data_IF_545560771460
#
_entry.id   IF_545560771460
#
_cell.length_a   1.000
_cell.length_b   1.000
_cell.length_c   1.000
_cell.angle_alpha   90.00
_cell.angle_beta   90.00
_cell.angle_gamma   90.00
#
_symmetry.space_group_name_H-M   'P 1'
#
loop_
_entity.id
_entity.type
_entity.pdbx_description
1 polymer ?
#
# COMPACT_ATOMS: atom_id res chain seq x y z
N UNK A 1 11.70 18.79 4.02
CA UNK A 1 11.34 17.60 3.52
C UNK A 1 9.99 17.26 2.56
N UNK A 2 10.72 16.44 1.33
CA UNK A 2 9.84 16.81 0.12
C UNK A 2 8.51 15.24 0.15
N UNK A 3 7.39 15.93 0.27
CA UNK A 3 6.31 14.47 -0.34
C UNK A 3 6.30 14.49 -1.36
N UNK A 4 5.62 13.33 -2.27
CA UNK A 4 5.65 12.89 -3.09
C UNK A 4 3.68 12.60 -3.30
N UNK A 5 3.46 13.10 -4.25
CA UNK A 5 1.80 13.03 -3.82
C UNK A 5 1.26 12.08 -4.98
N UNK A 6 0.46 11.56 -4.37
CA UNK A 6 0.20 9.70 -4.88
C UNK A 6 -2.02 9.43 -4.52
N UNK A 7 -2.37 9.08 -5.84
CA UNK A 7 -3.74 8.77 -5.72
C UNK A 7 -3.49 7.69 -5.29
N UNK A 8 -4.84 7.95 -3.94
CA UNK A 8 -5.34 6.66 -3.70
C UNK A 8 -6.84 6.67 -3.17
N UNK A 9 -7.24 5.35 -2.57
CA UNK A 9 -8.67 5.64 -2.17
C UNK A 9 -8.48 5.65 -0.30
N UNK A 10 -9.42 6.63 0.17
CA UNK A 10 -9.04 7.09 1.13
C UNK A 10 -10.53 6.89 2.26
N UNK A 11 -10.57 6.26 2.76
CA UNK A 11 -11.91 6.11 3.97
C UNK A 11 -11.62 7.41 4.55
N UNK A 12 -12.47 8.51 4.53
CA UNK A 12 -11.75 9.57 5.63
C UNK A 12 -12.43 9.32 6.60
N UNK A 13 -13.46 9.05 7.10
CA UNK A 13 -14.71 8.45 7.96
C UNK A 13 -15.24 7.46 7.78
N UNK A 14 -16.31 6.84 9.05
CA UNK A 14 -17.26 5.53 8.61
C UNK A 14 -17.97 6.25 7.65
N UNK A 15 -18.10 5.30 6.53
CA UNK A 15 -19.39 5.35 5.47
C UNK A 15 -18.95 6.92 4.63
N UNK A 16 -17.50 6.91 4.72
CA UNK A 16 -17.53 7.87 3.57
C UNK A 16 -15.97 7.69 2.79
N UNK A 17 -15.55 7.39 1.80
CA UNK A 17 -14.71 6.90 1.12
C UNK A 17 -14.62 8.07 -0.18
N UNK A 18 -13.24 8.55 -0.06
CA UNK A 18 -12.98 9.50 -1.54
C UNK A 18 -11.41 8.43 -2.44
N UNK A 19 -11.52 9.34 -3.18
CA UNK A 19 -10.36 9.01 -4.45
C UNK A 19 -9.19 10.48 -4.77
N UNK A 20 -8.83 10.55 -3.99
CA UNK A 20 -8.11 11.74 -4.02
C UNK A 20 -6.50 11.22 -3.84
N UNK A 21 -5.86 12.63 -3.68
CA UNK A 21 -3.81 12.54 -3.45
C UNK A 21 -3.84 12.98 -2.24
N UNK A 22 -2.84 11.43 -1.62
CA UNK A 22 -2.26 11.43 -0.47
C UNK A 22 -0.74 11.74 -0.54
N UNK A 23 -0.37 12.48 0.72
CA UNK A 23 0.83 12.32 0.90
C UNK A 23 2.01 11.65 0.93
N UNK A 24 3.26 11.00 0.74
CA UNK A 24 3.96 10.24 0.57
C UNK A 24 5.17 11.10 1.44
N UNK A 25 5.56 10.25 2.36
CA UNK A 25 7.39 10.84 2.67
C UNK A 25 7.73 10.50 1.88
N UNK A 26 9.36 10.79 1.84
CA UNK A 26 10.42 10.33 1.01
C UNK A 26 10.77 9.01 1.75
N UNK A 27 10.77 7.55 1.46
CA UNK A 27 11.14 6.45 2.02
C UNK A 27 12.81 6.66 2.70
N UNK A 28 12.62 6.23 3.67
CA UNK A 28 13.83 5.40 4.66
C UNK A 28 14.72 5.00 3.63
N UNK A 29 16.07 4.56 4.36
CA UNK A 29 17.17 3.73 3.88
C UNK A 29 16.87 2.65 4.21
N UNK A 30 15.99 1.88 4.40
CA UNK A 30 15.36 0.94 4.80
C UNK A 30 14.32 0.00 3.71
N UNK A 31 13.75 0.90 2.91
CA UNK A 31 12.64 0.86 2.74
C UNK A 31 12.91 1.22 0.86
N UNK A 32 11.70 0.88 0.45
CA UNK A 32 11.44 1.01 -1.21
C UNK A 32 10.26 1.78 -1.62
N UNK A 33 10.50 2.68 -2.80
CA UNK A 33 8.67 3.18 -3.25
C UNK A 33 8.34 2.23 -4.30
N UNK A 34 7.52 1.83 -4.33
CA UNK A 34 6.66 0.57 -4.83
C UNK A 34 5.48 1.64 -5.93
N UNK A 35 5.62 1.17 -7.33
CA UNK A 35 4.26 1.98 -7.73
C UNK A 35 3.05 0.57 -8.26
N UNK A 36 2.40 0.37 -7.68
CA UNK A 36 0.90 -0.43 -7.39
C UNK A 36 0.43 -0.92 -8.93
N UNK A 37 0.39 -1.80 -9.36
CA UNK A 37 -0.34 -1.94 -10.72
C UNK A 37 -1.59 -3.04 -10.18
N UNK A 38 -1.85 -3.35 -9.28
CA UNK A 38 -2.90 -4.47 -8.97
C UNK A 38 -3.31 -4.15 -7.39
N UNK A 39 -4.58 -4.38 -6.91
CA UNK A 39 -4.66 -4.26 -5.37
C UNK A 39 -5.76 -5.01 -5.38
N UNK A 40 -6.02 -5.88 -4.41
CA UNK A 40 -7.35 -6.30 -4.07
C UNK A 40 -8.22 -6.02 -3.73
N UNK A 41 -9.13 -6.14 -3.22
CA UNK A 41 -9.90 -5.56 -2.36
C UNK A 41 -10.92 -6.90 -1.47
N UNK A 42 -10.46 -6.85 0.04
CA UNK A 42 -11.09 -8.20 0.57
C UNK A 42 -12.42 -7.20 1.05
N UNK A 43 -13.55 -8.02 1.04
CA UNK A 43 -14.83 -7.69 0.96
C UNK A 43 -15.64 -7.77 2.62
N UNK A 44 -14.84 -8.63 2.88
CA UNK A 44 -14.94 -9.14 4.75
C UNK A 44 -14.45 -7.32 5.39
N UNK A 45 -12.98 -7.60 5.52
CA UNK A 45 -12.40 -6.70 6.34
C UNK A 45 -12.12 -5.40 5.81
N UNK A 46 -12.07 -5.07 5.03
CA UNK A 46 -12.16 -3.61 4.41
C UNK A 46 -13.77 -2.70 3.76
N UNK A 47 -14.53 -4.20 4.09
CA UNK A 47 -15.50 -3.33 4.23
C UNK A 47 -16.12 -3.03 5.74
N UNK A 48 -15.71 -3.62 6.43
CA UNK A 48 -16.20 -3.45 7.93
C UNK A 48 -15.40 -2.06 8.42
N UNK A 49 -14.55 -2.16 7.91
CA UNK A 49 -13.49 -0.63 8.22
C UNK A 49 -14.18 0.24 7.51
N UNK A 50 -14.61 0.52 6.26
CA UNK A 50 -15.61 1.24 5.53
C UNK A 50 -16.84 1.99 6.17
N UNK A 51 -17.12 0.64 6.88
CA UNK A 51 -18.48 1.06 7.70
C UNK A 51 -18.65 1.43 9.12
N UNK A 52 -17.28 1.20 9.47
CA UNK A 52 -17.22 1.44 11.13
C UNK A 52 -17.40 0.93 11.77
N UNK A 53 -17.17 -0.37 11.37
CA UNK A 53 -18.15 -2.02 11.95
C UNK A 53 -16.95 -2.58 12.91
N UNK A 54 -15.75 -2.61 12.27
CA UNK A 54 -14.42 -3.18 12.85
C UNK A 54 -14.02 -3.24 14.26
N UNK A 55 -14.00 -4.32 15.06
CA UNK A 55 -13.52 -4.13 16.36
C UNK A 55 -12.15 -3.46 16.07
N UNK A 56 -12.61 -2.56 17.66
CA UNK A 56 -11.10 -1.63 17.65
C UNK A 56 -9.48 -2.43 17.86
N UNK A 57 -8.57 -2.24 17.00
CA UNK A 57 -7.16 -2.53 17.40
C UNK A 57 -6.47 -1.54 17.59
N UNK A 58 -5.15 -1.51 17.74
CA UNK A 58 -4.38 -0.98 17.90
C UNK A 58 -4.02 -0.25 16.54
N UNK A 59 -4.08 1.15 16.19
CA UNK A 59 -3.45 1.85 14.98
C UNK A 59 -4.84 1.60 13.79
N UNK A 60 -6.00 1.50 14.26
CA UNK A 60 -6.86 1.67 13.84
C UNK A 60 -7.25 3.31 13.98
N UNK A 61 -7.92 3.92 12.55
CA UNK A 61 -8.67 5.32 12.46
C UNK A 61 -8.52 5.49 11.37
N UNK A 62 -8.90 6.73 11.49
CA UNK A 62 -9.45 7.20 10.13
C UNK A 62 -8.42 8.72 10.33
N UNK A 63 -8.09 8.99 9.07
CA UNK A 63 -8.53 9.01 7.61
C UNK A 63 -7.97 7.89 7.91
N UNK A 64 -8.26 6.79 6.48
CA UNK A 64 -7.17 5.52 6.15
C UNK A 64 -7.31 4.81 5.08
N UNK A 65 -6.03 4.81 4.17
CA UNK A 65 -5.83 4.25 3.23
C UNK A 65 -6.15 2.77 3.18
N UNK A 66 -6.87 2.21 2.58
CA UNK A 66 -7.06 0.02 3.06
C UNK A 66 -5.73 -0.47 1.82
N UNK A 67 -6.17 -1.73 1.74
CA UNK A 67 -5.26 -2.63 1.10
C UNK A 67 -4.25 -3.34 1.61
N UNK A 68 -4.01 -4.14 1.65
CA UNK A 68 -3.16 -5.14 2.12
C UNK A 68 -2.55 -6.15 0.84
N UNK A 69 -3.38 -6.18 -0.38
CA UNK A 69 -2.79 -7.67 -1.37
C UNK A 69 -3.11 -7.03 -2.40
N UNK A 70 -1.43 -6.16 -2.37
CA UNK A 70 -1.40 -5.30 -3.88
C UNK A 70 0.05 -6.23 -4.87
N UNK A 71 0.10 -5.66 -5.63
CA UNK A 71 1.38 -6.19 -6.51
C UNK A 71 1.62 -4.74 -7.61
N UNK A 72 3.22 -4.61 -7.54
CA UNK A 72 3.67 -3.49 -7.89
C UNK A 72 4.86 -3.67 -8.40
N UNK A 73 5.97 -2.68 -9.23
CA UNK A 73 6.98 -2.69 -9.19
C UNK A 73 8.09 -1.86 -8.38
N UNK A 74 8.94 -1.85 -7.87
CA UNK A 74 10.05 -1.31 -7.31
C UNK A 74 10.36 -0.17 -8.04
N UNK A 75 9.92 0.93 -7.74
CA UNK A 75 11.12 2.14 -8.74
C UNK A 75 12.29 3.11 -8.15
N UNK A 76 12.01 2.61 -6.77
CA UNK A 76 13.42 3.31 -6.05
C UNK A 76 13.10 1.97 -4.79
N UNK A 77 14.53 2.02 -5.08
CA UNK A 77 15.08 0.60 -4.43
C UNK A 77 15.87 0.86 -2.84
N UNK A 78 15.54 0.35 -2.24
CA UNK A 78 16.39 0.84 -0.85
C UNK A 78 17.65 0.89 -0.89
N UNK A 79 18.11 1.58 -0.18
CA UNK A 79 20.01 1.78 0.08
C UNK A 79 20.68 0.38 0.87
N UNK A 80 21.52 0.09 0.01
CA UNK A 80 22.10 -1.32 0.14
C UNK A 80 21.30 -2.65 0.42
N UNK A 81 20.17 -2.67 -0.45
CA UNK A 81 19.19 -3.40 -0.22
C UNK A 81 19.36 -4.72 -1.43
N UNK A 82 18.58 -5.63 -1.78
CA UNK A 82 18.83 -7.10 -2.33
C UNK A 82 17.31 -7.09 -3.55
N UNK A 83 16.89 -6.16 -3.55
CA UNK A 83 15.93 -5.87 -4.47
C UNK A 83 16.01 -4.81 -5.28
N UNK A 84 16.55 -5.22 -6.83
CA UNK A 84 16.15 -3.45 -7.68
C UNK A 84 15.70 -3.41 -8.21
N UNK A 85 15.59 -2.08 -8.68
CA UNK A 85 14.60 -1.38 -9.47
C UNK A 85 14.13 -2.32 -10.64
N UNK A 86 12.54 -2.27 -10.45
CA UNK A 86 12.21 -3.02 -11.67
C UNK A 86 11.53 -4.47 -11.49
N UNK A 87 11.96 -4.97 -10.37
CA UNK A 87 11.10 -6.28 -9.74
C UNK A 87 10.08 -6.07 -9.12
N UNK A 88 9.27 -6.67 -9.84
CA UNK A 88 7.67 -7.11 -9.38
C UNK A 88 7.85 -7.72 -8.11
N UNK A 89 6.72 -6.98 -7.08
CA UNK A 89 7.01 -7.68 -5.73
C UNK A 89 5.31 -7.98 -5.33
N UNK A 90 5.07 -8.55 -4.23
CA UNK A 90 4.00 -8.06 -3.30
C UNK A 90 3.88 -7.67 -2.42
N UNK A 91 3.32 -6.80 -2.09
CA UNK A 91 3.18 -5.98 -1.42
C UNK A 91 2.07 -5.78 -0.03
N UNK A 92 1.99 -6.45 1.10
CA UNK A 92 1.23 -6.73 2.40
C UNK A 92 0.48 -5.75 2.70
N UNK A 93 1.13 -4.37 2.33
CA UNK A 93 0.75 -3.09 2.97
C UNK A 93 1.99 -1.83 2.74
N UNK A 94 2.09 -0.87 3.40
CA UNK A 94 2.89 -0.09 3.42
C UNK A 94 2.30 1.37 4.62
N UNK A 95 3.84 1.76 4.52
CA UNK A 95 3.84 3.05 5.18
C UNK A 95 4.02 4.21 4.27
N UNK A 96 3.99 5.57 5.39
CA UNK A 96 4.55 6.95 4.57
C UNK A 96 3.55 7.41 4.34
N UNK A 97 2.56 7.41 4.95
CA UNK A 97 1.31 8.66 4.36
C UNK A 97 1.40 9.64 5.70
N UNK A 98 1.91 10.46 5.21
CA UNK A 98 1.99 12.12 6.37
C UNK A 98 0.57 12.07 7.34
N UNK A 99 -0.84 12.08 6.32
CA UNK A 99 -1.71 12.65 7.31
C UNK A 99 -2.89 11.76 7.59
N UNK A 100 -2.48 10.07 6.59
CA UNK A 100 -3.60 8.82 6.89
C UNK A 100 -3.12 7.86 7.54
N UNK A 101 -4.09 7.06 8.64
CA UNK A 101 -2.99 5.97 9.40
C UNK A 101 -2.33 5.33 8.43
N UNK A 102 -1.27 4.98 9.20
CA UNK A 102 -0.07 4.01 8.40
C UNK A 102 -0.78 2.98 8.74
N UNK A 103 -1.19 1.94 8.46
CA UNK A 103 -1.45 0.74 9.08
C UNK A 103 -1.79 -0.52 7.68
N UNK A 104 -2.66 -0.33 6.83
CA UNK A 104 -2.10 -0.76 5.51
C UNK A 104 -1.91 -0.30 4.25
N UNK A 105 -2.64 0.50 3.67
CA UNK A 105 -1.74 1.93 2.88
C UNK A 105 -1.31 0.75 1.70
N UNK A 106 -1.90 -0.24 0.85
CA UNK A 106 -1.89 -0.53 -0.13
C UNK A 106 -2.68 -0.69 -1.59
N UNK A 107 -3.84 0.46 -1.22
CA UNK A 107 -4.73 1.05 -1.84
C UNK A 107 -4.53 2.63 -3.10
N UNK A 108 -3.27 2.70 -2.67
CA UNK A 108 -2.43 3.55 -3.28
C UNK A 108 -1.66 3.57 -4.85
N UNK A 109 -1.72 4.71 -5.62
CA UNK A 109 -0.68 4.45 -7.12
C UNK A 109 0.52 4.22 -6.29
N UNK A 110 1.21 4.81 -5.57
CA UNK A 110 2.63 4.63 -4.94
C UNK A 110 2.65 4.23 -3.26
N UNK A 111 3.61 3.43 -3.28
CA UNK A 111 3.87 2.66 -1.64
C UNK A 111 4.82 2.39 -1.19
N UNK A 112 5.11 3.17 -0.03
CA UNK A 112 6.19 3.35 1.02
C UNK A 112 6.36 1.94 1.80
N UNK A 113 7.37 0.93 1.62
CA UNK A 113 7.42 -0.18 2.34
C UNK A 113 8.71 -0.43 2.84
N UNK A 114 8.66 -1.38 3.87
CA UNK A 114 10.01 -1.97 3.78
C UNK A 114 10.51 -2.93 3.07
N UNK A 115 11.43 -3.31 2.97
CA UNK A 115 12.26 -4.02 2.10
C UNK A 115 11.99 -5.51 2.23
N UNK A 116 11.92 -5.65 4.05
CA UNK A 116 12.05 -7.04 4.13
C UNK A 116 10.93 -7.51 4.56
N UNK A 117 9.46 -6.78 4.00
CA UNK A 117 8.07 -6.90 4.04
C UNK A 117 7.98 -7.05 2.43
N UNK A 118 8.53 -7.05 1.71
CA UNK A 118 8.30 -7.17 -0.12
C UNK A 118 8.80 -8.51 -0.31
N UNK A 119 8.03 -8.79 -1.11
CA UNK A 119 7.96 -10.81 -1.86
C UNK A 119 8.13 -10.24 -3.11
N UNK A 120 9.55 -10.88 -3.59
CA UNK A 120 9.41 -10.87 -5.15
C UNK A 120 8.64 -11.81 -5.93
N UNK A 121 8.19 -11.24 -6.78
CA UNK A 121 7.54 -12.62 -8.17
C UNK A 121 8.45 -12.84 -8.97
N UNK A 122 7.78 -14.13 -9.37
CA UNK A 122 8.37 -14.79 -10.38
C UNK A 122 7.77 -13.43 -11.51
N UNK A 123 9.55 -13.74 -12.99
CA UNK A 123 9.32 -12.47 -13.62
C UNK A 123 8.10 -13.38 -14.74
N UNK A 124 7.63 -14.19 -14.65
CA UNK A 124 6.56 -15.06 -15.57
C UNK A 124 5.77 -13.95 -16.45
N UNK A 125 5.51 -13.10 -16.61
CA UNK A 125 4.60 -11.86 -17.59
C UNK A 125 3.24 -12.29 -17.27
N UNK A 126 2.61 -13.24 -16.34
CA UNK A 126 1.57 -13.74 -15.94
C UNK A 126 0.92 -12.13 -15.53
N UNK A 127 -0.24 -12.44 -15.55
CA UNK A 127 -1.01 -11.38 -14.86
C UNK A 127 -0.83 -11.33 -13.51
N UNK A 128 -0.30 -10.49 -12.09
CA UNK A 128 -0.39 -10.82 -11.15
C UNK A 128 -1.58 -10.91 -10.00
N UNK A 129 -2.61 -9.68 -11.38
CA UNK A 129 -3.78 -10.08 -10.22
C UNK A 129 -4.51 -11.54 -9.97
N UNK A 130 -3.77 -12.64 -10.82
CA UNK A 130 -4.30 -14.02 -10.22
C UNK A 130 -3.31 -14.39 -8.58
N UNK A 131 -2.47 -13.61 -8.11
CA UNK A 131 -2.23 -13.59 -6.74
C UNK A 131 -3.00 -12.98 -5.96
N UNK A 132 -3.82 -11.87 -6.25
CA UNK A 132 -4.89 -11.34 -5.30
C UNK A 132 -5.98 -12.37 -5.24
N UNK A 133 -6.45 -12.98 -5.65
CA UNK A 133 -7.45 -14.38 -5.69
C UNK A 133 -7.88 -15.11 -4.26
N UNK A 134 -6.39 -14.93 -3.66
CA UNK A 134 -6.13 -15.86 -2.35
C UNK A 134 -6.95 -15.69 -1.20
#
# INVERSE_FOLDING_TARGET
>A
MQHKKTPAVVFEKPGQLSIREADLRTPEDHECLVEAHWSGISTGTERLMLTGDMPPFPGLGYPLVPGYETVGTVIKPSKNGAIPEGTRVFVPGGTGFVNERNLFGGSAKHIVSAETRLVPLPGTGESEAVLLAL
#
